data_IF_265847285843
#
_entry.id   IF_265847285843
#
_cell.length_a   1.000
_cell.length_b   1.000
_cell.length_c   1.000
_cell.angle_alpha   90.00
_cell.angle_beta   90.00
_cell.angle_gamma   90.00
#
_symmetry.space_group_name_H-M   'P 1'
#
loop_
_entity.id
_entity.type
_entity.pdbx_description
1 polymer ?
#
# COMPACT_ATOMS: atom_id res chain seq x y z
N UNK A 1 17.09 17.33 -5.28
CA UNK A 1 17.47 15.50 -5.88
C UNK A 1 17.51 15.18 -6.85
N UNK A 2 18.34 14.67 -7.93
CA UNK A 2 18.00 14.34 -9.23
C UNK A 2 16.67 14.07 -9.55
N UNK A 3 16.34 14.43 -10.51
CA UNK A 3 14.75 14.22 -10.93
C UNK A 3 14.73 12.92 -11.37
N UNK A 4 15.82 12.49 -12.06
CA UNK A 4 15.47 10.78 -12.30
C UNK A 4 15.56 10.00 -10.83
N UNK A 5 16.51 10.42 -9.73
CA UNK A 5 16.21 9.63 -8.72
C UNK A 5 14.66 9.76 -8.12
N UNK A 6 14.08 10.90 -7.80
CA UNK A 6 12.85 11.68 -7.41
C UNK A 6 11.68 10.50 -8.32
N UNK A 7 12.33 10.18 -9.91
CA UNK A 7 10.81 9.56 -10.52
C UNK A 7 11.36 7.79 -10.18
N UNK A 8 12.13 7.46 -10.12
CA UNK A 8 12.71 6.03 -9.54
C UNK A 8 11.83 5.69 -8.36
N UNK A 9 12.01 6.37 -7.62
CA UNK A 9 11.29 6.07 -6.00
C UNK A 9 10.28 6.29 -6.19
N UNK A 10 9.78 7.23 -7.02
CA UNK A 10 7.87 7.31 -7.39
C UNK A 10 7.37 5.71 -7.63
N UNK A 11 8.03 5.53 -8.98
CA UNK A 11 7.75 4.27 -9.53
C UNK A 11 7.82 3.36 -8.77
N UNK A 12 8.80 3.39 -8.07
CA UNK A 12 8.96 1.67 -6.54
C UNK A 12 7.95 1.99 -5.91
N UNK A 13 7.55 3.42 -5.14
CA UNK A 13 5.89 3.87 -4.71
C UNK A 13 4.91 3.44 -4.85
N UNK A 14 4.97 3.17 -5.99
CA UNK A 14 3.40 2.87 -7.06
C UNK A 14 3.64 1.69 -6.98
N UNK A 15 4.69 0.39 -7.34
CA UNK A 15 4.60 -1.10 -7.37
C UNK A 15 4.38 -1.60 -5.80
N UNK A 16 4.97 -0.61 -4.89
CA UNK A 16 4.51 -1.21 -3.94
C UNK A 16 3.17 -1.23 -3.18
N UNK A 17 2.47 0.07 -3.55
CA UNK A 17 0.85 0.45 -3.28
C UNK A 17 -0.42 -0.54 -4.11
N UNK A 18 0.68 -0.78 -5.11
CA UNK A 18 -0.40 -1.88 -5.80
C UNK A 18 -0.19 -3.14 -5.10
N UNK A 19 0.92 -3.77 -4.63
CA UNK A 19 1.07 -4.87 -4.36
C UNK A 19 0.35 -4.85 -3.23
N UNK A 20 0.56 -3.47 -2.37
CA UNK A 20 -0.93 -4.10 -0.94
C UNK A 20 -1.86 -4.16 -0.95
N UNK A 21 -2.27 -3.32 -2.55
CA UNK A 21 -3.82 -3.10 -2.71
C UNK A 21 -4.56 -4.78 -3.12
N UNK A 22 -3.56 -5.15 -3.88
CA UNK A 22 -3.95 -6.80 -4.42
C UNK A 22 -3.93 -7.48 -3.00
N UNK A 23 -2.83 -7.58 -2.01
CA UNK A 23 -3.51 -8.11 -0.97
C UNK A 23 -4.07 -7.99 -0.01
N UNK A 24 -5.06 -6.52 0.35
CA UNK A 24 -5.84 -6.11 0.67
C UNK A 24 -7.21 -6.58 -0.13
N UNK A 25 -7.10 -6.94 -1.09
CA UNK A 25 -8.51 -7.15 -1.94
C UNK A 25 -8.56 -9.00 -1.87
N UNK A 26 -7.20 -9.54 -1.58
CA UNK A 26 -7.20 -11.04 -1.65
C UNK A 26 -8.20 -11.39 -0.29
N UNK A 27 -7.57 -10.51 0.67
CA UNK A 27 -8.01 -10.74 2.30
C UNK A 27 -9.88 -10.58 2.37
N UNK A 28 -10.36 -9.86 1.32
CA UNK A 28 -11.91 -9.58 1.47
C UNK A 28 -12.12 -10.41 0.41
N UNK A 29 -11.49 -11.04 -0.64
CA UNK A 29 -12.05 -12.43 -1.20
C UNK A 29 -12.18 -13.69 -0.61
N UNK A 30 -11.44 -13.74 0.58
CA UNK A 30 -11.29 -15.01 1.85
C UNK A 30 -12.47 -14.56 2.95
N UNK A 31 -13.57 -15.57 2.52
CA UNK A 31 -14.67 -15.70 3.72
C UNK A 31 -14.27 -16.16 5.13
N UNK A 32 -13.84 -15.55 5.85
CA UNK A 32 -13.78 -15.90 7.22
C UNK A 32 -14.62 -17.03 7.66
N UNK A 33 -15.33 -17.78 7.27
CA UNK A 33 -16.02 -18.55 7.42
C UNK A 33 -15.54 -20.41 8.15
N UNK A 34 -13.92 -20.42 7.22
CA UNK A 34 -13.40 -21.63 6.93
C UNK A 34 -12.26 -21.38 8.42
N UNK A 35 -11.87 -20.42 8.97
CA UNK A 35 -11.39 -19.90 10.11
C UNK A 35 -10.91 -19.69 11.20
N UNK A 36 -10.76 -20.13 12.57
CA UNK A 36 -11.43 -20.18 13.74
C UNK A 36 -10.68 -18.47 14.51
N UNK A 37 -11.36 -18.14 15.18
CA UNK A 37 -11.55 -16.84 16.04
C UNK A 37 -10.38 -15.83 15.89
N UNK A 38 -9.52 -16.71 16.72
CA UNK A 38 -7.69 -15.80 16.42
C UNK A 38 -7.21 -15.69 15.15
N UNK A 39 -7.50 -16.38 14.10
CA UNK A 39 -7.06 -16.40 12.90
C UNK A 39 -7.84 -15.36 12.40
N UNK A 40 -9.17 -15.40 12.43
CA UNK A 40 -10.07 -13.66 11.97
C UNK A 40 -9.55 -12.35 12.43
N UNK A 41 -8.76 -12.88 13.60
CA UNK A 41 -7.92 -11.25 14.54
C UNK A 41 -7.08 -10.86 13.77
N UNK A 42 -5.90 -12.05 13.41
CA UNK A 42 -4.88 -11.80 12.77
C UNK A 42 -4.99 -11.12 11.38
N UNK A 43 -5.84 -11.61 10.58
CA UNK A 43 -6.27 -11.20 9.12
C UNK A 43 -7.14 -9.97 9.69
N UNK A 44 -7.64 -9.61 10.51
CA UNK A 44 -8.18 -7.91 10.71
C UNK A 44 -6.90 -7.21 10.78
N UNK A 45 -6.12 -7.05 11.74
CA UNK A 45 -5.17 -7.28 11.84
C UNK A 45 -4.04 -6.56 10.68
N UNK A 46 -3.71 -7.51 9.90
CA UNK A 46 -3.35 -7.88 8.89
C UNK A 46 -3.65 -6.65 7.51
N UNK A 47 -5.02 -6.45 7.58
CA UNK A 47 -6.06 -5.69 6.83
C UNK A 47 -5.35 -4.31 7.17
N UNK A 48 -5.43 -4.09 9.08
CA UNK A 48 -5.57 -2.55 9.09
C UNK A 48 -4.02 -2.28 8.75
N UNK A 49 -2.82 -2.79 9.22
CA UNK A 49 -2.01 -2.41 9.03
C UNK A 49 -1.28 -1.86 7.46
N UNK A 50 -1.94 -3.12 6.26
CA UNK A 50 -1.88 -2.70 4.84
C UNK A 50 -2.52 -1.59 4.62
N UNK A 51 -3.61 -1.09 5.34
CA UNK A 51 -4.44 0.36 4.63
C UNK A 51 -3.41 1.03 5.29
N UNK A 52 -3.35 1.19 6.07
CA UNK A 52 -2.16 2.05 6.76
C UNK A 52 -0.50 2.78 5.73
N UNK A 53 -0.09 1.23 5.09
CA UNK A 53 0.86 1.12 4.41
C UNK A 53 0.52 2.31 3.05
N UNK A 54 -0.74 1.29 2.52
CA UNK A 54 -1.65 2.14 1.27
C UNK A 54 -1.56 3.56 1.67
N UNK A 55 -2.17 4.36 2.57
CA UNK A 55 -2.05 5.34 2.63
C UNK A 55 -1.22 6.04 3.09
N UNK A 56 0.09 5.68 3.69
CA UNK A 56 1.26 6.36 3.28
C UNK A 56 1.98 6.36 1.79
N UNK A 57 1.96 5.27 1.42
CA UNK A 57 2.28 5.04 -0.06
C UNK A 57 1.47 6.45 -0.89
N UNK A 58 0.56 6.58 -1.10
CA UNK A 58 -0.68 7.17 -1.58
C UNK A 58 0.19 9.01 -1.34
N UNK A 59 0.24 9.05 -0.02
CA UNK A 59 0.85 9.99 0.33
C UNK A 59 2.30 10.45 -0.58
N UNK A 60 2.92 9.71 -0.02
CA UNK A 60 4.65 9.53 -0.89
C UNK A 60 4.45 10.34 -1.98
N UNK A 61 3.65 8.72 -2.76
CA UNK A 61 3.62 9.46 -4.24
C UNK A 61 2.95 11.06 -4.74
N UNK A 62 2.14 11.38 -3.94
CA UNK A 62 1.58 12.72 -3.85
C UNK A 62 2.79 13.58 -3.91
N UNK A 63 3.35 13.51 -2.84
CA UNK A 63 4.74 14.40 -2.41
C UNK A 63 5.53 14.01 -3.93
N UNK A 64 6.26 12.95 -3.76
CA UNK A 64 7.10 12.65 -5.23
C UNK A 64 6.35 13.61 -6.48
N UNK A 65 5.13 13.54 -6.52
CA UNK A 65 4.72 14.31 -7.79
C UNK A 65 4.54 15.54 -7.29
N UNK A 66 4.04 16.45 -6.89
CA UNK A 66 4.28 17.77 -5.99
C UNK A 66 5.63 18.09 -6.63
N UNK A 67 6.85 17.55 -6.15
CA UNK A 67 8.28 17.57 -6.15
C UNK A 67 8.65 17.54 -7.56
N UNK A 68 8.69 16.74 -8.60
CA UNK A 68 8.87 16.78 -9.93
C UNK A 68 8.04 17.79 -10.70
N UNK A 69 6.69 18.14 -10.14
CA UNK A 69 5.91 19.42 -10.78
C UNK A 69 6.78 20.73 -10.58
N UNK A 70 7.67 21.14 -9.74
CA UNK A 70 8.48 21.98 -9.49
C UNK A 70 9.59 22.13 -9.60
N UNK A 71 10.22 21.03 -9.69
CA UNK A 71 11.76 21.22 -10.57
C UNK A 71 11.21 21.85 -12.27
#
# INVERSE_FOLDING_TARGET
MSEILTTEIKSDLQNIYKATRELLNMLEEKSPEDEGDQIHELLSLIRLRLGDIEGTLQKDIFNCNYLITKE
#
